data_IF_960283545380
#
_entry.id   IF_960283545380
#
_cell.length_a   1.000
_cell.length_b   1.000
_cell.length_c   1.000
_cell.angle_alpha   90.00
_cell.angle_beta   90.00
_cell.angle_gamma   90.00
#
_symmetry.space_group_name_H-M   'P 1'
#
loop_
_entity.id
_entity.type
_entity.pdbx_description
1 polymer ?
#
# COMPACT_ATOMS: atom_id res chain seq x y z
N UNK A 1 6.38 -6.30 25.12
CA UNK A 1 5.21 -6.19 23.95
C UNK A 1 6.05 -5.13 22.83
N UNK A 2 6.60 -5.95 21.96
CA UNK A 2 7.25 -4.63 20.73
C UNK A 2 5.48 -5.05 19.78
N UNK A 3 4.66 -4.28 20.02
CA UNK A 3 3.63 -4.32 18.79
C UNK A 3 3.51 -2.95 18.35
N UNK A 4 3.31 -3.07 16.84
CA UNK A 4 3.19 -2.06 16.07
C UNK A 4 1.92 -1.45 16.77
N UNK A 5 1.58 0.15 16.23
CA UNK A 5 0.80 1.23 16.80
C UNK A 5 0.55 1.97 15.68
N UNK A 6 -0.38 2.03 14.74
CA UNK A 6 -0.63 2.67 13.57
C UNK A 6 -0.31 4.41 13.62
N UNK A 7 0.36 5.15 13.21
CA UNK A 7 0.08 6.53 13.41
C UNK A 7 -0.89 7.34 12.22
N UNK A 8 -1.07 8.68 12.66
CA UNK A 8 -2.21 9.27 11.46
C UNK A 8 -1.70 8.98 9.89
N UNK A 9 -0.62 8.86 9.47
CA UNK A 9 -0.10 8.49 8.29
C UNK A 9 -0.69 7.48 7.87
N UNK A 10 -0.43 6.22 8.93
CA UNK A 10 -1.04 4.84 8.49
C UNK A 10 -2.62 5.30 8.66
N UNK A 11 -3.07 5.47 9.47
CA UNK A 11 -5.11 5.84 9.58
C UNK A 11 -5.70 6.63 8.48
N UNK A 12 -5.05 7.61 7.73
CA UNK A 12 -5.35 8.81 6.67
C UNK A 12 -4.65 8.22 5.41
N UNK A 13 -3.96 7.03 5.59
CA UNK A 13 -3.19 6.80 4.10
C UNK A 13 -3.60 4.79 3.96
N UNK A 14 -2.53 4.31 3.73
CA UNK A 14 -2.80 3.11 3.61
C UNK A 14 -3.64 1.67 4.19
N UNK A 15 -3.96 2.36 5.78
CA UNK A 15 -5.17 1.69 6.49
C UNK A 15 -6.52 1.66 6.47
N UNK A 16 -6.87 3.42 5.58
CA UNK A 16 -8.15 4.17 5.06
C UNK A 16 -8.27 3.04 4.01
N UNK A 17 -7.99 2.88 3.12
CA UNK A 17 -8.12 2.44 1.56
C UNK A 17 -7.53 1.16 1.69
N UNK A 18 -6.75 0.65 2.08
CA UNK A 18 -6.32 -1.10 2.30
C UNK A 18 -5.64 -0.97 1.31
N UNK A 19 -5.29 -2.13 0.29
CA UNK A 19 -4.82 -2.46 -0.85
C UNK A 19 -4.83 -1.65 -1.96
N UNK A 20 -5.97 -0.62 -1.81
CA UNK A 20 -6.26 0.40 -2.84
C UNK A 20 -5.34 1.33 -2.99
N UNK A 21 -4.62 1.90 -1.37
CA UNK A 21 -3.48 3.03 -1.21
C UNK A 21 -2.91 2.80 -2.48
N UNK A 22 -2.26 4.23 -3.20
CA UNK A 22 -1.39 4.32 -3.85
C UNK A 22 0.18 4.94 -3.53
N UNK A 23 0.79 4.33 -4.54
CA UNK A 23 2.35 4.90 -4.74
C UNK A 23 2.18 6.04 -5.62
N UNK A 24 3.34 6.93 -5.16
CA UNK A 24 3.71 8.16 -5.45
C UNK A 24 4.56 8.42 -5.80
N UNK A 25 5.45 8.47 -6.93
CA UNK A 25 6.82 9.28 -6.99
C UNK A 25 7.36 10.69 -6.00
N UNK A 26 8.13 10.52 -5.61
CA UNK A 26 7.96 12.16 -4.97
C UNK A 26 9.26 13.01 -5.70
N UNK A 27 10.28 12.24 -6.39
CA UNK A 27 11.22 13.66 -7.25
C UNK A 27 10.31 13.82 -8.09
N UNK A 28 10.34 15.28 -8.56
CA UNK A 28 9.68 15.96 -9.60
C UNK A 28 9.92 15.75 -10.88
N UNK A 29 9.26 14.86 -11.74
CA UNK A 29 10.03 14.91 -13.24
C UNK A 29 8.85 15.81 -14.28
N UNK A 30 9.30 16.73 -14.32
CA UNK A 30 8.01 17.57 -15.33
C UNK A 30 8.23 16.68 -16.99
N UNK A 31 7.46 16.45 -17.58
CA UNK A 31 5.99 16.98 -17.13
C UNK A 31 5.35 15.48 -16.49
N UNK A 32 5.66 14.91 -16.06
CA UNK A 32 5.14 13.67 -14.58
C UNK A 32 4.74 14.15 -13.81
N UNK A 33 3.48 14.72 -13.50
CA UNK A 33 2.59 15.65 -12.17
C UNK A 33 1.97 14.13 -11.19
N UNK A 34 2.60 13.41 -10.89
CA UNK A 34 1.52 12.71 -10.13
C UNK A 34 1.45 12.79 -8.62
N UNK A 35 2.05 13.46 -8.50
CA UNK A 35 1.72 14.53 -6.65
C UNK A 35 0.50 15.12 -6.46
N UNK A 36 -0.28 15.35 -7.48
CA UNK A 36 -1.76 16.10 -7.56
C UNK A 36 -2.37 14.95 -7.71
N UNK A 37 -2.50 13.41 -8.20
CA UNK A 37 -3.16 12.52 -8.23
C UNK A 37 -4.26 12.86 -6.64
N UNK A 38 -5.49 12.61 -6.76
CA UNK A 38 -6.79 12.41 -6.25
C UNK A 38 -7.10 10.42 -5.75
N UNK A 39 -7.22 10.51 -5.34
CA UNK A 39 -7.76 9.21 -4.54
C UNK A 39 -9.44 9.44 -5.26
N UNK A 40 -9.52 8.35 -6.13
CA UNK A 40 -11.14 8.24 -6.63
C UNK A 40 -12.21 7.52 -5.56
N UNK A 41 -13.03 8.61 -5.42
CA UNK A 41 -14.29 8.44 -4.84
C UNK A 41 -15.57 8.56 -5.52
N UNK A 42 -17.04 7.93 -4.95
CA UNK A 42 -18.44 8.30 -5.38
C UNK A 42 -18.51 9.64 -5.59
N UNK A 43 -19.71 9.76 -5.94
CA UNK A 43 -20.39 11.39 -5.94
C UNK A 43 -20.86 10.84 -4.57
N UNK A 44 -21.67 10.19 -3.39
CA UNK A 44 -22.27 9.70 -2.48
C UNK A 44 -20.98 9.98 -1.25
N UNK A 45 -20.14 9.84 -1.93
CA UNK A 45 -18.67 10.35 -0.88
C UNK A 45 -19.20 11.79 0.31
N UNK A 46 -19.45 11.58 1.05
CA UNK A 46 -19.85 12.84 2.14
C UNK A 46 -18.32 13.47 1.71
N UNK A 47 -16.97 12.64 2.24
CA UNK A 47 -15.92 13.50 2.33
C UNK A 47 -14.78 13.31 1.58
N UNK A 48 -15.50 12.55 0.07
CA UNK A 48 -14.42 12.77 -0.67
C UNK A 48 -13.29 11.98 -0.26
N UNK A 49 -11.92 12.13 -1.70
CA UNK A 49 -11.43 11.75 -1.44
C UNK A 49 -10.06 12.62 -0.40
N UNK A 50 -10.90 13.74 0.06
CA UNK A 50 -10.13 14.13 1.07
C UNK A 50 -9.58 13.91 2.59
N UNK A 51 -9.89 12.73 3.06
CA UNK A 51 -9.40 12.28 3.95
C UNK A 51 -8.73 10.95 3.61
N UNK A 52 -8.09 10.95 2.16
CA UNK A 52 -7.04 9.71 1.97
C UNK A 52 -6.39 10.66 1.27
N UNK A 53 -4.97 10.58 2.20
CA UNK A 53 -3.61 11.54 1.94
C UNK A 53 -2.77 10.63 0.72
N UNK A 54 -2.96 10.86 -0.65
CA UNK A 54 -2.67 9.58 -1.66
C UNK A 54 -0.94 10.04 -1.80
N UNK A 55 -0.33 10.85 -1.50
CA UNK A 55 0.72 11.57 -1.59
C UNK A 55 1.88 10.95 0.20
N UNK A 56 2.05 9.73 -0.04
CA UNK A 56 2.41 9.50 1.68
C UNK A 56 3.44 10.52 2.13
N UNK A 57 2.99 11.07 2.96
CA UNK A 57 3.94 12.01 4.20
C UNK A 57 3.86 11.38 5.43
N UNK A 58 4.81 10.85 5.79
CA UNK A 58 4.62 10.50 7.51
C UNK A 58 5.20 11.51 8.32
N UNK A 59 3.99 11.81 9.35
CA UNK A 59 4.06 12.78 10.34
C UNK A 59 5.28 12.94 10.95
N UNK A 60 5.62 14.43 11.08
CA UNK A 60 6.73 14.41 12.81
C UNK A 60 6.11 15.45 13.17
N UNK A 61 5.12 14.64 14.47
CA UNK A 61 4.57 15.71 15.57
C UNK A 61 4.98 16.51 16.63
N UNK A 62 5.72 17.37 16.86
CA UNK A 62 6.43 17.57 17.91
C UNK A 62 5.57 17.25 19.86
N UNK A 63 7.30 16.25 20.34
CA UNK A 63 7.03 15.21 21.15
C UNK A 63 7.16 13.82 21.10
N UNK A 64 7.23 13.65 19.17
CA UNK A 64 7.25 12.25 19.10
C UNK A 64 8.90 11.87 18.89
N UNK A 65 9.15 10.53 18.42
CA UNK A 65 10.22 10.26 18.24
C UNK A 65 10.45 10.75 16.73
N UNK A 66 11.98 11.28 16.29
CA UNK A 66 12.12 11.86 15.31
C UNK A 66 11.93 10.73 13.72
N UNK A 67 11.52 11.30 12.63
CA UNK A 67 10.58 10.68 11.47
C UNK A 67 11.36 9.60 10.96
N UNK A 68 12.51 9.70 10.54
CA UNK A 68 14.05 9.45 9.95
C UNK A 68 13.45 7.48 10.89
N UNK A 69 14.17 8.26 12.57
CA UNK A 69 13.80 6.69 13.43
C UNK A 69 12.63 5.96 13.67
N UNK A 70 11.64 6.64 13.47
CA UNK A 70 10.36 6.00 13.53
C UNK A 70 10.29 4.90 12.64
N UNK A 71 10.00 5.31 11.17
CA UNK A 71 9.81 4.85 9.60
C UNK A 71 10.68 3.49 9.65
N UNK A 72 11.75 3.60 10.39
CA UNK A 72 12.99 2.46 10.14
C UNK A 72 12.21 1.69 11.29
N UNK A 73 12.25 1.76 12.16
CA UNK A 73 11.55 1.35 13.88
C UNK A 73 10.02 0.82 13.14
N UNK A 74 9.33 1.22 12.87
CA UNK A 74 8.03 0.49 12.05
C UNK A 74 8.35 -0.62 11.89
N UNK A 75 9.06 -0.57 10.12
CA UNK A 75 9.46 -0.84 8.95
C UNK A 75 9.73 -2.51 9.58
N UNK A 76 10.72 -2.46 11.00
CA UNK A 76 11.46 -3.45 11.55
C UNK A 76 10.60 -4.32 12.07
N UNK A 77 9.27 -3.89 13.14
CA UNK A 77 8.11 -4.02 13.89
C UNK A 77 7.68 -4.80 12.95
N UNK A 78 6.63 -4.12 12.05
CA UNK A 78 5.42 -4.69 10.90
C UNK A 78 6.50 -5.89 10.20
N UNK A 79 7.41 -5.60 9.88
CA UNK A 79 8.00 -6.88 8.93
C UNK A 79 8.21 -7.85 9.83
N UNK A 80 8.21 -7.89 11.11
CA UNK A 80 8.42 -9.56 11.82
C UNK A 80 6.58 -9.60 12.42
N UNK A 81 6.03 -8.81 12.73
CA UNK A 81 4.63 -9.10 13.10
C UNK A 81 3.69 -9.36 11.90
N UNK A 82 3.92 -9.24 10.19
CA UNK A 82 3.20 -9.47 9.16
C UNK A 82 3.63 -11.34 9.10
N UNK A 83 4.84 -11.48 9.62
CA UNK A 83 5.09 -12.78 9.69
C UNK A 83 3.75 -14.30 10.17
N UNK A 84 3.32 -13.14 11.16
CA UNK A 84 2.41 -13.99 12.06
C UNK A 84 1.07 -13.57 11.26
N UNK A 85 0.62 -12.78 10.47
CA UNK A 85 -0.37 -12.43 9.94
C UNK A 85 -0.71 -13.35 8.66
N UNK A 86 1.13 -13.83 8.34
CA UNK A 86 0.88 -14.31 6.98
C UNK A 86 1.17 -15.96 6.81
N UNK A 87 0.68 -16.08 8.37
CA UNK A 87 1.27 -17.54 9.09
C UNK A 87 -0.91 -17.65 9.08
N UNK A 88 -1.30 -16.92 9.70
CA UNK A 88 -2.76 -17.10 10.20
C UNK A 88 -3.70 -17.33 8.84
N UNK A 89 -3.35 -16.27 7.84
CA UNK A 89 -4.00 -16.66 6.61
C UNK A 89 -4.27 -18.14 6.15
N UNK A 90 -2.25 -18.65 5.97
CA UNK A 90 -2.41 -19.97 5.29
C UNK A 90 -2.93 -20.80 6.30
N UNK A 91 -2.96 -20.92 7.25
CA UNK A 91 -3.51 -21.65 8.55
C UNK A 91 -4.97 -21.87 7.87
N UNK A 92 -5.50 -20.39 8.30
CA UNK A 92 -7.23 -20.48 7.72
C UNK A 92 -7.50 -21.13 6.52
N UNK A 93 -6.84 -20.72 5.52
CA UNK A 93 -7.01 -21.71 4.08
C UNK A 93 -7.06 -22.88 4.10
N UNK A 94 -5.97 -23.03 4.93
CA UNK A 94 -5.97 -24.99 4.39
C UNK A 94 -6.73 -25.51 5.21
N UNK A 95 -7.74 -25.05 6.47
CA UNK A 95 -9.00 -25.52 7.12
C UNK A 95 -9.92 -25.65 6.56
N UNK A 96 -9.88 -24.51 5.43
CA UNK A 96 -11.37 -24.54 4.63
C UNK A 96 -12.03 -25.69 4.20
N UNK A 97 -10.84 -26.74 3.69
CA UNK A 97 -11.60 -28.06 2.92
C UNK A 97 -12.26 -28.89 4.18
N UNK A 98 -11.92 -28.71 5.45
CA UNK A 98 -12.83 -29.76 6.70
C UNK A 98 -13.75 -28.96 7.49
N UNK A 99 -14.39 -27.76 6.83
CA UNK A 99 -15.37 -27.18 7.07
C UNK A 99 -16.65 -27.52 6.59
N UNK A 100 -17.49 -27.87 7.76
CA UNK A 100 -18.89 -28.45 7.14
C UNK A 100 -19.88 -27.83 6.22
N UNK A 101 -20.44 -28.09 5.26
CA UNK A 101 -20.89 -27.69 4.31
C UNK A 101 -21.72 -26.30 4.80
N UNK A 102 -22.63 -26.57 5.51
CA UNK A 102 -23.70 -25.50 6.02
C UNK A 102 -22.72 -24.55 7.25
N UNK A 103 -21.29 -24.29 7.16
CA UNK A 103 -20.42 -23.35 7.72
C UNK A 103 -19.72 -22.86 6.95
N UNK A 104 -19.82 -23.43 6.00
CA UNK A 104 -18.60 -23.27 4.48
C UNK A 104 -18.57 -21.40 4.26
N UNK A 105 -19.53 -21.14 4.01
CA UNK A 105 -19.65 -19.64 3.16
C UNK A 105 -19.22 -18.42 4.36
N UNK A 106 -19.63 -18.84 5.94
CA UNK A 106 -19.02 -17.76 6.96
C UNK A 106 -17.84 -18.15 7.19
N UNK A 107 -17.06 -19.30 7.15
CA UNK A 107 -15.63 -19.84 7.18
C UNK A 107 -14.70 -18.68 5.76
N UNK A 108 -15.85 -19.44 4.51
CA UNK A 108 -14.82 -18.39 3.14
C UNK A 108 -14.91 -16.67 3.82
N UNK A 109 -15.96 -16.02 3.88
CA UNK A 109 -15.91 -14.57 4.19
C UNK A 109 -15.07 -14.57 5.46
N UNK A 110 -15.21 -14.87 6.93
CA UNK A 110 -13.42 -14.98 7.35
C UNK A 110 -12.53 -14.78 7.28
N UNK A 111 -12.20 -15.93 6.07
CA UNK A 111 -11.10 -16.02 5.56
C UNK A 111 -10.35 -15.05 4.13
N UNK A 112 -11.83 -14.27 3.94
CA UNK A 112 -11.73 -13.58 3.35
C UNK A 112 -11.48 -11.98 3.58
N UNK A 113 -11.82 -11.57 4.75
CA UNK A 113 -11.53 -10.60 6.05
C UNK A 113 -10.37 -10.99 6.71
N UNK A 114 -9.56 -12.05 7.01
CA UNK A 114 -8.16 -11.91 7.46
C UNK A 114 -7.03 -11.80 6.44
N UNK A 115 -7.16 -12.24 5.43
CA UNK A 115 -6.39 -11.82 4.08
C UNK A 115 -6.42 -10.57 3.70
N UNK A 116 -7.56 -9.97 3.42
CA UNK A 116 -7.57 -8.71 3.44
C UNK A 116 -6.69 -7.64 4.51
N UNK A 117 -7.30 -8.02 5.75
CA UNK A 117 -6.36 -7.54 6.84
C UNK A 117 -5.02 -7.74 6.48
N UNK A 118 -4.59 -8.54 6.41
CA UNK A 118 -2.85 -9.26 5.84
C UNK A 118 -2.37 -8.16 4.40
N UNK A 119 -2.82 -7.92 3.21
CA UNK A 119 -2.94 -7.67 2.34
C UNK A 119 -2.89 -6.01 2.66
N UNK A 120 -3.68 -5.16 3.51
CA UNK A 120 -3.51 -4.04 4.17
C UNK A 120 -2.53 -3.45 4.71
N UNK A 121 -1.78 -4.36 6.02
CA UNK A 121 -0.91 -4.43 6.41
C UNK A 121 0.24 -4.44 5.95
N UNK A 122 0.23 -5.02 4.23
CA UNK A 122 1.51 -5.33 3.41
C UNK A 122 1.35 -4.07 2.76
N UNK A 123 0.74 -3.22 2.21
CA UNK A 123 0.58 -2.35 1.48
C UNK A 123 1.08 -1.00 2.25
N UNK A 124 0.98 -1.48 3.92
CA UNK A 124 1.36 -0.05 4.50
C UNK A 124 2.51 -0.57 4.79
N UNK A 125 3.33 -1.38 5.06
CA UNK A 125 4.89 -2.12 4.85
C UNK A 125 5.47 -1.08 3.52
N UNK A 126 4.93 -1.80 2.19
CA UNK A 126 5.58 -1.15 1.15
C UNK A 126 5.73 -0.08 1.28
N UNK A 127 4.58 0.97 1.46
CA UNK A 127 4.45 2.28 1.13
C UNK A 127 5.74 2.82 2.07
N UNK A 128 5.79 2.46 3.53
CA UNK A 128 6.85 2.95 4.52
C UNK A 128 8.26 2.77 3.30
N UNK A 129 8.46 1.31 2.32
CA UNK A 129 9.36 1.54 2.22
C UNK A 129 10.13 2.07 0.81
N UNK A 130 8.64 2.06 0.18
CA UNK A 130 8.63 3.45 -0.99
C UNK A 130 8.98 5.02 -0.83
N UNK A 131 8.44 5.53 0.42
CA UNK A 131 9.19 6.20 1.14
C UNK A 131 10.67 6.44 1.10
N UNK A 132 10.67 5.82 1.89
CA UNK A 132 12.45 5.75 2.32
C UNK A 132 13.50 5.80 0.91
N UNK A 133 13.05 4.62 -0.24
CA UNK A 133 13.55 4.66 -1.24
C UNK A 133 13.48 5.77 -2.30
N UNK A 134 12.38 6.75 -2.00
CA UNK A 134 12.33 8.32 -3.07
C UNK A 134 13.23 9.31 -1.98
N UNK A 135 13.15 8.80 -0.35
CA UNK A 135 13.98 9.64 -0.20
C UNK A 135 15.53 9.94 -0.32
N UNK A 136 15.87 8.14 -0.24
CA UNK A 136 16.90 8.03 -0.82
C UNK A 136 17.89 8.04 -1.90
N UNK A 137 16.82 8.19 -2.86
CA UNK A 137 16.45 8.65 -4.09
C UNK A 137 16.77 10.19 -4.35
N UNK A 138 15.85 11.22 -3.59
CA UNK A 138 16.45 12.34 -3.90
C UNK A 138 17.30 12.81 -3.24
N UNK A 139 18.20 12.11 -2.28
CA UNK A 139 19.43 12.53 -1.67
C UNK A 139 20.58 12.30 -2.57
N UNK A 140 20.77 11.10 -3.55
CA UNK A 140 21.64 10.58 -4.33
C UNK A 140 22.22 11.12 -5.60
N UNK A 141 23.35 11.07 -5.18
CA UNK A 141 24.02 12.17 -6.20
C UNK A 141 25.30 11.00 -7.34
N UNK A 142 25.39 9.50 -6.24
CA UNK A 142 26.26 8.88 -7.37
C UNK A 142 24.93 7.89 -8.32
N UNK A 143 25.07 7.86 -9.20
CA UNK A 143 24.28 7.26 -11.13
C UNK A 143 24.38 5.73 -10.39
N UNK A 144 25.23 5.18 -10.18
CA UNK A 144 25.38 3.63 -9.66
C UNK A 144 24.83 3.19 -8.88
N UNK A 145 24.80 4.09 -7.50
CA UNK A 145 23.70 3.94 -6.32
C UNK A 145 22.46 4.40 -6.75
N UNK A 146 22.30 5.19 -7.84
CA UNK A 146 20.51 6.32 -8.26
C UNK A 146 19.71 4.79 -9.38
N UNK A 147 20.73 4.14 -9.50
CA UNK A 147 20.16 3.43 -10.66
C UNK A 147 19.71 1.77 -10.07
N UNK A 148 20.16 1.48 -8.67
CA UNK A 148 20.00 0.37 -7.69
C UNK A 148 19.12 0.95 -7.23
N UNK A 149 18.84 2.00 -6.64
CA UNK A 149 17.41 2.75 -6.03
C UNK A 149 16.62 2.39 -7.01
N UNK A 150 16.45 2.94 -8.05
CA UNK A 150 15.31 2.39 -9.55
C UNK A 150 15.36 0.90 -9.43
N UNK A 151 16.18 0.06 -9.27
CA UNK A 151 15.97 -1.39 -9.26
C UNK A 151 14.77 -1.54 -8.20
N UNK A 152 15.59 -1.27 -6.96
CA UNK A 152 14.85 -1.92 -6.37
C UNK A 152 13.02 -1.53 -5.93
N UNK A 153 12.78 0.06 -6.57
CA UNK A 153 11.63 0.55 -6.49
C UNK A 153 10.65 -0.31 -7.23
N UNK A 154 11.48 -0.47 -8.69
CA UNK A 154 10.71 -1.60 -9.25
C UNK A 154 10.42 -2.65 -9.03
N UNK A 155 11.34 -3.96 -8.15
CA UNK A 155 10.93 -4.67 -7.37
C UNK A 155 10.00 -4.69 -6.34
N UNK A 156 9.72 -3.41 -5.68
CA UNK A 156 8.62 -3.15 -4.52
C UNK A 156 7.32 -2.69 -5.33
N UNK A 157 7.35 -2.33 -6.53
CA UNK A 157 5.85 -2.24 -7.09
C UNK A 157 5.71 -3.26 -8.38
N UNK A 158 6.62 -4.45 -8.00
CA UNK A 158 6.01 -5.46 -8.89
C UNK A 158 5.27 -6.35 -7.51
N UNK A 159 5.92 -6.28 -5.96
CA UNK A 159 5.71 -7.00 -5.12
C UNK A 159 4.30 -6.05 -4.36
N UNK A 160 3.99 -4.95 -4.53
CA UNK A 160 2.50 -4.31 -4.16
C UNK A 160 1.71 -4.19 -5.49
N UNK A 161 1.80 -4.56 -6.75
CA UNK A 161 0.93 -4.90 -7.52
C UNK A 161 0.67 -6.58 -7.77
N UNK A 162 1.41 -7.43 -7.31
CA UNK A 162 1.03 -8.65 -6.80
C UNK A 162 -0.03 -8.59 -5.35
N UNK A 163 0.16 -7.99 -4.46
CA UNK A 163 -0.33 -7.57 -3.43
C UNK A 163 -1.96 -7.28 -3.78
N UNK A 164 -1.70 -6.26 -4.14
CA UNK A 164 -3.45 -5.68 -4.80
C UNK A 164 -4.12 -6.65 -6.00
N UNK A 165 -3.29 -7.01 -6.90
CA UNK A 165 -4.01 -8.47 -7.28
C UNK A 165 -4.86 -9.84 -6.69
N UNK A 166 -4.07 -9.68 -5.56
CA UNK A 166 -4.07 -10.76 -4.69
C UNK A 166 -5.63 -10.09 -3.65
N UNK A 167 -6.01 -9.26 -3.53
CA UNK A 167 -6.99 -8.59 -2.92
C UNK A 167 -8.38 -8.56 -3.87
N UNK A 168 -8.02 -9.02 -4.70
CA UNK A 168 -9.48 -8.71 -5.78
C UNK A 168 -10.40 -9.97 -5.34
N UNK A 169 -9.76 -11.18 -5.49
CA UNK A 169 -10.81 -12.40 -4.58
C UNK A 169 -11.89 -12.44 -3.48
N UNK A 170 -10.91 -11.95 -2.34
CA UNK A 170 -11.70 -11.46 -1.21
C UNK A 170 -12.76 -10.50 -1.32
N UNK A 171 -12.50 -9.17 -1.92
CA UNK A 171 -13.44 -7.90 -1.92
C UNK A 171 -14.64 -8.47 -2.80
N UNK A 172 -14.46 -9.46 -3.74
CA UNK A 172 -15.12 -10.12 -5.32
C UNK A 172 -16.15 -10.65 -4.30
N UNK A 173 -16.20 -11.20 -3.43
CA UNK A 173 -16.22 -12.07 -2.58
C UNK A 173 -17.33 -11.48 -1.44
N UNK A 174 -16.84 -10.20 -0.81
CA UNK A 174 -18.20 -9.49 -0.03
C UNK A 174 -17.45 -8.36 -0.35
N UNK A 175 -18.19 -7.80 -0.92
CA UNK A 175 -17.85 -5.78 -0.97
C UNK A 175 -18.31 -5.41 0.22
N UNK A 176 -18.78 -5.38 1.19
CA UNK A 176 -18.84 -5.00 2.36
C UNK A 176 -16.93 -5.18 3.19
N UNK A 177 -16.41 -5.80 2.56
CA UNK A 177 -14.84 -5.54 2.94
C UNK A 177 -13.89 -3.99 2.33
N UNK A 178 -14.63 -3.85 1.06
CA UNK A 178 -14.47 -2.56 0.60
C UNK A 178 -15.11 -0.63 1.28
N UNK A 179 -15.97 -1.14 1.85
CA UNK A 179 -17.12 -0.10 2.10
C UNK A 179 -16.67 0.88 3.18
N UNK A 180 -16.79 2.14 3.17
CA UNK A 180 -16.96 2.88 4.42
C UNK A 180 -17.62 3.98 4.92
N UNK A 181 -18.84 3.70 6.41
CA UNK A 181 -19.74 4.66 5.83
C UNK A 181 -19.73 6.37 5.18
N UNK A 182 -18.59 6.64 5.17
CA UNK A 182 -18.11 8.40 5.28
C UNK A 182 -18.03 8.60 3.66
N UNK A 183 -17.03 7.46 3.32
CA UNK A 183 -16.50 7.32 2.03
C UNK A 183 -16.90 6.30 0.67
N UNK A 184 -17.82 5.80 1.75
CA UNK A 184 -18.45 4.86 0.48
C UNK A 184 -17.15 3.65 0.19
N UNK A 185 -17.50 3.02 -0.90
CA UNK A 185 -16.19 2.18 -1.88
C UNK A 185 -14.91 2.77 -1.92
N UNK A 186 -14.02 2.12 -0.84
CA UNK A 186 -12.60 2.87 -0.65
C UNK A 186 -11.56 1.77 -1.23
N UNK A 187 -12.57 0.51 -1.56
CA UNK A 187 -11.42 -0.65 -1.69
C UNK A 187 -11.92 -1.79 -1.98
N UNK A 188 -12.59 -1.52 -3.61
CA UNK A 188 -13.52 -2.74 -3.84
C UNK A 188 -12.74 -3.14 -5.42
N UNK A 189 -13.30 -3.76 -6.00
CA UNK A 189 -12.55 -4.25 -7.38
C UNK A 189 -12.16 -3.39 -7.92
N UNK A 190 -12.76 -2.36 -8.65
CA UNK A 190 -12.45 -1.13 -9.31
C UNK A 190 -11.37 -0.14 -9.03
N UNK A 191 -11.46 -0.38 -7.47
CA UNK A 191 -10.40 0.20 -6.62
C UNK A 191 -8.86 -0.14 -6.73
N UNK A 192 -8.91 -1.07 -7.36
CA UNK A 192 -7.82 -2.46 -6.70
C UNK A 192 -6.95 -2.49 -8.15
N UNK A 193 -8.25 -2.52 -9.30
CA UNK A 193 -7.70 -2.52 -10.44
C UNK A 193 -7.09 -0.89 -10.94
N UNK A 194 -7.76 0.17 -10.40
CA UNK A 194 -7.42 1.47 -10.66
C UNK A 194 -5.91 1.89 -9.95
N UNK A 195 -5.48 1.40 -8.37
CA UNK A 195 -4.05 1.06 -8.51
C UNK A 195 -3.49 -0.07 -9.26
N UNK A 196 -3.50 -0.71 -9.85
CA UNK A 196 -2.49 -1.86 -10.80
C UNK A 196 -2.20 -0.98 -11.51
N UNK A 197 -3.31 -0.08 -12.49
CA UNK A 197 -2.98 0.60 -13.27
C UNK A 197 -2.21 2.08 -12.92
N UNK A 198 -2.48 2.33 -11.73
CA UNK A 198 -0.99 3.52 -11.58
C UNK A 198 0.24 2.73 -11.22
N UNK A 199 0.21 1.48 -10.67
CA UNK A 199 1.79 0.49 -10.18
C UNK A 199 2.46 0.84 -11.71
N UNK A 200 1.56 0.25 -12.77
CA UNK A 200 1.67 -0.37 -14.44
C UNK A 200 2.28 0.92 -14.96
N UNK A 201 1.83 1.93 -14.71
CA UNK A 201 2.38 3.96 -15.08
C UNK A 201 3.80 3.80 -14.42
N UNK A 202 3.45 4.24 -13.19
CA UNK A 202 5.02 4.06 -12.31
C UNK A 202 5.74 3.59 -13.08
N UNK A 203 5.64 1.82 -13.08
CA UNK A 203 6.69 1.63 -13.39
C UNK A 203 7.17 1.73 -15.06
N UNK A 204 6.39 1.47 -16.39
CA UNK A 204 6.43 1.66 -17.60
C UNK A 204 6.99 2.97 -18.21
N UNK A 205 6.79 3.91 -17.45
CA UNK A 205 6.65 5.84 -17.71
C UNK A 205 7.41 6.17 -16.45
N UNK A 206 7.39 6.42 -15.71
CA UNK A 206 7.68 7.43 -14.50
C UNK A 206 8.89 7.01 -13.95
N UNK A 207 9.55 5.49 -13.78
CA UNK A 207 10.84 5.11 -13.25
C UNK A 207 11.84 4.97 -14.70
N UNK A 208 11.01 4.42 -15.65
CA UNK A 208 12.12 4.51 -17.13
C UNK A 208 12.28 5.97 -17.40
N UNK A 209 11.28 6.77 -17.03
CA UNK A 209 11.98 8.30 -17.77
C UNK A 209 13.06 8.89 -16.57
N UNK A 210 12.62 8.58 -15.28
CA UNK A 210 13.42 9.20 -14.78
C UNK A 210 15.16 8.02 -14.20
N UNK A 211 15.09 7.45 -15.40
CA UNK A 211 16.22 6.63 -15.05
C UNK A 211 16.82 7.17 -16.40
N UNK A 212 16.31 7.66 -17.61
CA UNK A 212 17.35 8.00 -19.03
C UNK A 212 17.72 9.69 -18.31
N UNK A 213 17.05 10.45 -17.15
CA UNK A 213 17.70 11.30 -16.75
C UNK A 213 19.20 10.94 -15.94
N UNK A 214 19.06 9.94 -15.10
CA UNK A 214 20.40 9.89 -14.61
C UNK A 214 21.79 9.46 -15.69
N UNK A 215 21.21 8.73 -16.80
CA UNK A 215 21.87 8.31 -17.85
C UNK A 215 22.27 9.21 -18.61
N UNK A 216 21.71 9.95 -18.72
CA UNK A 216 22.32 11.46 -19.47
C UNK A 216 23.50 12.60 -19.02
N UNK A 217 23.09 12.26 -17.41
CA UNK A 217 24.75 12.73 -16.79
C UNK A 217 26.13 12.56 -17.24
#
# INVERSE_FOLDING_TARGET
MNSYTPGFDDQAGPLRCGPAYPFIFHPILYPHTEQKLEFPTTPESTVGGRWIHPFYQPEHIDGMSWCGRRVHEDIRTMTASLKHWEKAQKEMKSALPDVPEEKRDEALDLAGTIELCYRSFLTMLHIKRWWLLNKKLEAEHRKDKALAILDEMAELIASERRNAADAIPPVRRDSRLGWEPSQDYICDEDHLHWKIRQLDNLRDHTLKAYRRSIEIS
#
